data_IF_362454491801
#
_entry.id   IF_362454491801
#
_cell.length_a   1.000
_cell.length_b   1.000
_cell.length_c   1.000
_cell.angle_alpha   90.00
_cell.angle_beta   90.00
_cell.angle_gamma   90.00
#
_symmetry.space_group_name_H-M   'P 1'
#
loop_
_entity.id
_entity.type
_entity.pdbx_description
1 polymer ?
#
# COMPACT_ATOMS: atom_id res chain seq x y z
N UNK A 1 12.96 -23.41 -12.85
CA UNK A 1 12.56 -23.61 -11.82
C UNK A 1 11.52 -22.16 -11.34
N UNK A 2 10.45 -22.40 -10.72
CA UNK A 2 9.14 -21.55 -10.51
C UNK A 2 9.20 -21.65 -9.00
N UNK A 3 8.14 -20.84 -8.70
CA UNK A 3 7.41 -20.59 -7.66
C UNK A 3 6.49 -21.64 -6.88
N UNK A 4 5.80 -22.41 -8.33
CA UNK A 4 4.82 -23.18 -7.71
C UNK A 4 3.81 -22.77 -6.62
N UNK A 5 3.03 -23.97 -5.94
CA UNK A 5 2.85 -23.33 -4.60
C UNK A 5 3.35 -22.90 -3.48
N UNK A 6 4.76 -22.69 -3.35
CA UNK A 6 5.94 -22.82 -2.36
C UNK A 6 5.31 -20.88 -1.98
N UNK A 7 5.67 -20.41 -0.89
CA UNK A 7 5.94 -19.15 -0.55
C UNK A 7 6.83 -18.44 -1.58
N UNK A 8 7.04 -17.03 -1.48
CA UNK A 8 7.58 -16.56 -2.23
C UNK A 8 8.97 -15.84 -1.74
N UNK A 9 8.87 -15.81 -0.09
CA UNK A 9 9.95 -16.02 1.04
C UNK A 9 11.23 -17.48 0.59
N UNK A 10 10.60 -18.73 0.28
CA UNK A 10 11.10 -19.69 0.24
C UNK A 10 11.55 -19.55 -1.52
N UNK A 11 11.06 -19.39 -1.98
CA UNK A 11 10.99 -19.57 -3.57
C UNK A 11 12.31 -18.51 -3.90
N UNK A 12 12.27 -17.09 -3.18
CA UNK A 12 13.14 -16.20 -3.52
C UNK A 12 14.92 -16.60 -2.50
N UNK A 13 14.23 -17.47 -1.85
CA UNK A 13 16.22 -18.08 -1.20
C UNK A 13 16.68 -19.07 -2.21
N UNK A 14 16.08 -19.67 -3.09
CA UNK A 14 16.43 -20.44 -4.39
C UNK A 14 16.61 -19.23 -5.56
N UNK A 15 16.15 -18.17 -5.70
CA UNK A 15 17.01 -17.02 -6.44
C UNK A 15 18.57 -16.33 -6.10
N UNK A 16 18.41 -16.61 -4.74
CA UNK A 16 19.65 -15.90 -3.92
C UNK A 16 20.76 -16.64 -4.47
N UNK A 17 20.51 -18.65 -4.21
CA UNK A 17 20.96 -19.31 -4.41
C UNK A 17 21.79 -18.78 -6.25
N UNK A 18 20.71 -18.78 -6.99
CA UNK A 18 21.15 -18.74 -8.65
C UNK A 18 21.71 -17.76 -8.69
N UNK A 19 21.61 -16.80 -7.60
CA UNK A 19 22.25 -15.60 -8.18
C UNK A 19 23.97 -15.64 -7.64
N UNK A 20 24.21 -15.88 -6.71
CA UNK A 20 25.49 -16.53 -6.01
C UNK A 20 26.57 -17.82 -7.00
N UNK A 21 25.23 -18.56 -7.50
CA UNK A 21 26.35 -19.63 -8.19
C UNK A 21 26.57 -19.11 -9.65
N UNK A 22 25.63 -17.95 -9.63
CA UNK A 22 26.01 -17.44 -11.42
C UNK A 22 27.03 -15.99 -11.09
N UNK A 23 27.84 -15.94 -9.92
CA UNK A 23 28.22 -14.63 -9.72
C UNK A 23 27.50 -13.25 -9.85
N UNK A 24 26.08 -13.32 -9.81
CA UNK A 24 25.56 -12.32 -10.44
C UNK A 24 24.82 -11.82 -9.10
N UNK A 25 24.89 -10.32 -8.99
CA UNK A 25 24.18 -9.60 -8.19
C UNK A 25 22.32 -10.10 -8.28
N UNK A 26 21.87 -9.49 -6.99
CA UNK A 26 20.49 -10.10 -7.20
C UNK A 26 19.62 -8.54 -7.59
N UNK A 27 20.59 -7.89 -7.82
CA UNK A 27 19.89 -6.76 -8.87
C UNK A 27 20.40 -6.76 -10.44
N UNK A 28 20.56 -7.46 -11.21
CA UNK A 28 20.93 -7.96 -12.31
C UNK A 28 19.87 -8.11 -12.98
N UNK A 29 19.37 -7.99 -13.89
CA UNK A 29 18.43 -7.82 -15.08
C UNK A 29 18.13 -9.57 -15.54
N UNK A 30 19.28 -10.36 -15.16
CA UNK A 30 18.82 -11.56 -15.75
C UNK A 30 18.09 -12.22 -14.20
N UNK A 31 18.82 -11.94 -13.60
CA UNK A 31 18.11 -12.56 -11.87
C UNK A 31 16.75 -11.97 -12.10
N UNK A 32 16.72 -10.61 -11.96
CA UNK A 32 15.49 -10.35 -11.81
C UNK A 32 14.58 -10.84 -12.54
N UNK A 33 14.65 -10.75 -14.33
CA UNK A 33 13.70 -11.74 -14.92
C UNK A 33 13.04 -13.31 -14.73
N UNK A 34 14.40 -13.93 -14.39
CA UNK A 34 13.67 -15.09 -13.30
C UNK A 34 13.47 -15.35 -12.35
N UNK A 35 13.37 -14.42 -11.16
CA UNK A 35 12.31 -14.39 -10.34
C UNK A 35 10.98 -14.34 -10.89
N UNK A 36 10.69 -12.89 -11.38
CA UNK A 36 9.50 -12.65 -11.96
C UNK A 36 8.99 -13.78 -12.75
N UNK A 37 9.47 -14.40 -14.03
CA UNK A 37 8.62 -15.02 -14.69
C UNK A 37 8.69 -16.69 -14.11
N UNK A 38 9.35 -17.10 -12.77
CA UNK A 38 8.92 -18.31 -12.34
C UNK A 38 8.16 -17.57 -10.83
N UNK A 39 7.15 -16.88 -10.85
CA UNK A 39 6.23 -16.38 -10.10
C UNK A 39 5.24 -16.94 -10.57
N UNK A 40 3.98 -17.33 -9.64
CA UNK A 40 2.81 -17.57 -9.90
C UNK A 40 2.03 -16.61 -10.31
N UNK A 41 1.10 -16.81 -11.34
CA UNK A 41 0.21 -15.95 -12.03
C UNK A 41 0.05 -14.22 -11.29
N UNK A 42 -0.23 -14.75 -10.49
CA UNK A 42 -1.26 -13.45 -9.33
C UNK A 42 0.06 -12.97 -8.80
N UNK A 43 1.19 -13.52 -8.29
CA UNK A 43 2.11 -12.74 -7.91
C UNK A 43 2.99 -12.23 -9.13
N UNK A 44 2.92 -12.38 -9.73
CA UNK A 44 3.85 -11.86 -11.18
C UNK A 44 2.87 -10.76 -12.02
N UNK A 45 1.51 -10.71 -11.58
CA UNK A 45 0.66 -9.68 -11.99
C UNK A 45 1.06 -8.63 -11.01
N UNK A 46 0.96 -8.60 -9.55
CA UNK A 46 1.25 -7.95 -8.40
C UNK A 46 3.06 -7.26 -8.73
N UNK A 47 3.52 -7.96 -9.05
CA UNK A 47 5.20 -7.82 -9.15
C UNK A 47 5.07 -6.40 -10.48
N UNK A 48 4.29 -6.69 -10.92
CA UNK A 48 4.20 -6.56 -12.91
C UNK A 48 3.89 -5.11 -12.35
N UNK A 49 2.55 -4.94 -11.34
CA UNK A 49 2.32 -3.66 -11.27
C UNK A 49 3.14 -2.98 -10.14
N UNK A 50 4.15 -3.27 -9.67
CA UNK A 50 5.05 -2.66 -8.65
C UNK A 50 5.91 -2.35 -9.44
N UNK A 51 6.61 -2.64 -10.78
CA UNK A 51 7.74 -2.36 -11.21
C UNK A 51 7.70 -1.38 -12.83
N UNK A 52 8.88 -0.14 -12.30
CA UNK A 52 9.94 -1.14 -13.55
C UNK A 52 11.96 -0.80 -13.02
N UNK A 53 11.87 0.00 -11.85
CA UNK A 53 13.13 0.17 -11.27
C UNK A 53 13.40 0.06 -9.58
N UNK A 54 12.58 -0.68 -9.11
CA UNK A 54 12.91 -0.85 -8.02
C UNK A 54 14.12 -2.06 -7.76
N UNK A 55 14.63 -2.19 -6.54
CA UNK A 55 15.72 -3.15 -6.30
C UNK A 55 14.52 -4.62 -5.85
N UNK A 56 15.49 -5.95 -5.96
CA UNK A 56 14.77 -6.78 -6.29
C UNK A 56 14.42 -7.64 -4.74
N UNK A 57 14.81 -7.09 -3.91
CA UNK A 57 14.82 -6.85 -2.24
C UNK A 57 13.65 -6.04 -2.03
N UNK A 58 13.16 -5.07 -2.51
CA UNK A 58 11.92 -4.18 -2.24
C UNK A 58 10.61 -4.84 -3.37
N UNK A 59 10.67 -5.70 -3.91
CA UNK A 59 9.79 -6.44 -4.61
C UNK A 59 9.02 -7.52 -4.18
N UNK A 60 10.18 -8.47 -3.10
CA UNK A 60 9.67 -9.73 -2.45
C UNK A 60 8.89 -9.22 -1.07
N UNK A 61 9.62 -8.32 -0.71
CA UNK A 61 9.09 -7.31 0.48
C UNK A 61 7.87 -7.12 0.47
N UNK A 62 7.44 -6.59 -0.91
CA UNK A 62 6.08 -6.33 -1.44
C UNK A 62 5.12 -7.56 -1.58
N UNK A 63 5.51 -8.31 -2.35
CA UNK A 63 5.05 -9.48 -2.50
C UNK A 63 4.61 -10.87 -1.54
N UNK A 64 5.61 -10.72 -0.36
CA UNK A 64 5.59 -11.19 0.80
C UNK A 64 4.45 -10.49 1.91
N UNK A 65 3.59 -9.40 1.21
CA UNK A 65 2.59 -8.75 2.53
C UNK A 65 1.54 -9.34 2.09
N UNK A 66 0.95 -9.38 3.27
CA UNK A 66 -0.63 -9.72 3.01
C UNK A 66 -1.42 -9.57 1.86
N UNK A 67 -1.60 -10.25 1.18
CA UNK A 67 -2.66 -9.69 -0.25
C UNK A 67 -3.40 -8.39 -0.01
N UNK A 68 -4.49 -8.62 1.38
CA UNK A 68 -5.43 -7.59 1.67
C UNK A 68 -4.31 -6.52 1.46
N UNK A 69 -3.45 -6.14 2.52
CA UNK A 69 -2.91 -4.95 2.39
C UNK A 69 -1.99 -4.75 1.34
N UNK A 70 -1.53 -5.25 0.05
CA UNK A 70 -1.54 -5.15 -1.27
C UNK A 70 -3.14 -4.39 -1.93
N UNK A 71 -4.34 -4.95 -1.98
CA UNK A 71 -5.19 -4.72 -2.37
C UNK A 71 -5.74 -2.99 -1.74
N UNK A 72 -5.41 -2.94 -0.53
CA UNK A 72 -5.78 -1.55 0.49
C UNK A 72 -4.55 -0.50 -0.12
N UNK A 73 -3.25 -1.14 -0.61
CA UNK A 73 -2.38 0.05 -0.67
C UNK A 73 -2.57 0.53 -2.47
N UNK A 74 -3.76 -0.60 -3.08
CA UNK A 74 -4.08 -0.07 -4.91
C UNK A 74 -5.44 0.60 -4.78
N UNK A 75 -6.15 0.19 -3.81
CA UNK A 75 -7.49 1.11 -3.45
C UNK A 75 -6.75 2.72 -2.93
N UNK A 76 -6.19 2.54 -2.11
CA UNK A 76 -5.38 3.83 -1.78
C UNK A 76 -4.85 5.04 -2.84
N UNK A 77 -4.04 4.13 -3.69
CA UNK A 77 -3.43 4.50 -4.83
C UNK A 77 -4.67 5.89 -5.73
N UNK A 78 -5.26 4.64 -5.95
CA UNK A 78 -6.63 4.51 -6.90
C UNK A 78 -7.33 5.84 -6.39
N UNK A 79 -7.94 6.29 -5.20
CA UNK A 79 -8.63 6.70 -4.55
C UNK A 79 -10.12 5.87 -4.14
N UNK A 80 -10.18 5.29 -3.98
CA UNK A 80 -11.12 4.17 -4.00
C UNK A 80 -11.55 3.44 -2.65
N UNK A 81 -10.50 4.28 -1.67
CA UNK A 81 -10.96 3.68 -0.17
C UNK A 81 -12.06 4.65 0.34
N UNK A 82 -12.59 3.98 1.01
CA UNK A 82 -13.82 4.90 1.84
C UNK A 82 -13.82 4.34 3.26
N UNK A 83 -14.11 5.49 4.13
CA UNK A 83 -14.38 5.48 5.76
C UNK A 83 -15.12 4.45 6.04
N UNK A 84 -16.37 4.36 5.62
CA UNK A 84 -17.38 3.09 6.02
C UNK A 84 -18.19 3.40 7.09
N UNK A 85 -17.46 2.60 8.19
CA UNK A 85 -18.56 2.63 9.58
C UNK A 85 -17.41 3.09 10.85
N UNK A 86 -15.79 2.98 10.07
CA UNK A 86 -14.94 2.89 10.80
C UNK A 86 -14.85 4.51 11.50
N UNK A 87 -14.30 4.85 12.33
CA UNK A 87 -13.84 6.23 12.64
C UNK A 87 -13.38 7.18 12.35
N UNK A 88 -12.99 8.26 12.00
CA UNK A 88 -12.22 9.14 11.53
C UNK A 88 -11.27 8.96 11.45
N UNK A 89 -11.04 8.29 12.95
CA UNK A 89 -9.16 8.40 13.55
C UNK A 89 -8.73 6.87 13.12
N UNK A 90 -9.31 6.32 12.98
CA UNK A 90 -9.02 4.42 12.63
C UNK A 90 -8.87 4.84 11.03
N UNK A 91 -9.61 5.76 10.35
CA UNK A 91 -9.14 5.53 8.98
C UNK A 91 -8.01 6.59 8.42
N UNK A 92 -7.92 7.79 9.52
CA UNK A 92 -6.75 8.42 8.90
C UNK A 92 -5.49 7.74 9.66
N UNK A 93 -5.34 6.98 10.49
CA UNK A 93 -4.36 6.15 10.37
C UNK A 93 -3.75 4.99 9.74
N UNK A 94 -5.36 4.43 8.89
CA UNK A 94 -5.35 3.55 8.06
C UNK A 94 -4.27 4.47 6.54
N UNK A 95 -5.02 4.92 6.25
CA UNK A 95 -4.53 6.04 5.41
C UNK A 95 -3.15 6.78 5.67
N UNK A 96 -2.77 6.99 6.85
CA UNK A 96 -1.39 7.29 7.20
C UNK A 96 -0.41 6.00 6.90
N UNK A 97 -0.99 4.69 7.19
CA UNK A 97 0.09 3.28 6.91
C UNK A 97 -0.19 3.34 5.67
N UNK A 98 -1.14 3.46 4.50
CA UNK A 98 -1.34 2.97 3.50
C UNK A 98 0.00 4.57 2.61
N UNK A 99 -0.05 5.55 2.92
CA UNK A 99 1.13 6.50 2.61
C UNK A 99 2.36 5.73 2.57
N UNK A 100 2.65 5.74 3.86
CA UNK A 100 4.08 5.23 4.23
C UNK A 100 4.38 3.99 3.57
N UNK A 101 3.53 2.96 3.40
CA UNK A 101 3.58 1.97 2.54
C UNK A 101 3.59 2.03 1.00
N UNK A 102 2.85 3.20 0.32
CA UNK A 102 2.90 3.03 -1.10
C UNK A 102 4.06 4.06 -1.27
N UNK A 103 4.61 4.36 -0.53
CA UNK A 103 5.68 5.97 -0.88
C UNK A 103 4.94 7.00 -1.47
N UNK A 104 3.69 7.03 -1.39
CA UNK A 104 3.10 8.92 -1.76
C UNK A 104 3.13 9.72 -1.31
N UNK A 105 3.02 10.86 -1.48
CA UNK A 105 3.45 12.19 -1.12
C UNK A 105 2.73 12.65 0.17
N UNK A 106 3.04 13.48 1.41
CA UNK A 106 2.04 13.81 2.59
C UNK A 106 1.13 14.77 1.75
N UNK A 107 1.57 15.61 0.70
CA UNK A 107 0.28 16.31 0.43
C UNK A 107 -0.84 15.32 0.02
N UNK A 108 -0.84 14.50 -0.84
CA UNK A 108 -1.56 13.34 -1.26
C UNK A 108 -2.85 13.03 -0.11
N UNK A 109 -2.34 12.70 1.06
CA UNK A 109 -3.13 12.29 2.21
C UNK A 109 -4.64 13.35 2.65
N UNK A 110 -3.97 14.53 2.86
CA UNK A 110 -4.97 15.82 3.15
C UNK A 110 -6.16 15.88 2.09
N UNK A 111 -5.62 15.84 0.82
CA UNK A 111 -6.81 15.44 -0.49
C UNK A 111 -7.41 14.18 -0.23
N UNK A 112 -6.92 13.17 -0.20
CA UNK A 112 -7.53 11.74 -0.32
C UNK A 112 -8.39 11.43 1.30
N UNK A 113 -8.15 11.89 2.04
CA UNK A 113 -9.00 11.99 3.38
C UNK A 113 -10.32 12.50 3.57
N UNK A 114 -9.97 13.58 2.54
CA UNK A 114 -11.32 14.50 2.14
C UNK A 114 -12.69 13.74 0.92
N UNK A 115 -11.47 13.56 0.04
CA UNK A 115 -12.38 12.47 -0.61
C UNK A 115 -12.98 11.52 -0.69
N UNK A 116 -12.46 10.87 0.87
CA UNK A 116 -12.44 9.38 1.09
C UNK A 116 -13.48 8.93 2.43
N UNK A 117 -13.41 10.63 3.76
CA UNK A 117 -14.60 10.16 4.74
C UNK A 117 -15.79 10.00 4.37
N UNK A 118 -16.63 10.10 4.74
CA UNK A 118 -18.43 9.81 4.94
C UNK A 118 -18.75 11.34 4.32
N UNK A 119 -19.65 11.77 3.83
CA UNK A 119 -20.83 12.58 3.23
C UNK A 119 -20.68 13.73 4.62
N UNK A 120 -21.21 13.47 5.33
CA UNK A 120 -21.38 14.04 6.71
C UNK A 120 -20.31 14.50 7.00
N UNK A 121 -19.11 13.98 7.63
CA UNK A 121 -17.68 14.60 7.47
C UNK A 121 -17.24 15.38 6.87
N UNK A 122 -17.89 15.28 5.50
CA UNK A 122 -17.21 16.37 4.03
C UNK A 122 -17.53 17.15 4.68
N UNK A 123 -18.51 17.23 4.54
CA UNK A 123 -19.97 18.56 5.09
C UNK A 123 -19.60 19.17 6.12
N UNK A 124 -19.23 18.95 7.18
CA UNK A 124 -18.42 19.41 8.25
C UNK A 124 -17.23 20.49 8.43
N UNK A 125 -16.52 19.00 7.16
CA UNK A 125 -14.66 20.08 7.24
C UNK A 125 -15.29 21.48 6.10
N UNK A 126 -16.25 21.34 5.13
CA UNK A 126 -16.54 22.38 4.38
C UNK A 126 -16.62 23.85 5.52
N UNK A 127 -17.79 23.63 6.44
CA UNK A 127 -18.36 24.05 7.29
C UNK A 127 -17.18 25.16 8.37
N UNK A 128 -16.02 23.96 8.35
CA UNK A 128 -15.30 24.62 8.96
C UNK A 128 -14.10 25.42 8.69
N UNK A 129 -14.36 25.26 7.31
CA UNK A 129 -12.90 25.56 6.31
C UNK A 129 -12.01 24.58 5.97
N UNK A 130 -11.45 24.25 4.67
CA UNK A 130 -10.54 23.30 4.37
C UNK A 130 -9.15 23.96 5.12
N UNK A 131 -8.67 24.82 5.74
CA UNK A 131 -7.43 25.45 5.86
C UNK A 131 -6.93 24.33 7.12
N UNK A 132 -7.73 24.52 7.95
CA UNK A 132 -6.87 23.78 8.97
C UNK A 132 -6.18 22.31 9.04
N UNK A 133 -5.35 22.49 10.10
CA UNK A 133 -4.28 21.21 10.22
C UNK A 133 -5.09 19.66 10.49
N UNK A 134 -4.61 19.31 9.62
CA UNK A 134 -5.57 17.64 9.79
C UNK A 134 -5.63 17.33 11.27
N UNK A 135 -4.51 17.66 12.25
CA UNK A 135 -4.87 17.04 13.42
C UNK A 135 -5.87 17.12 14.11
N UNK A 136 -6.04 18.70 13.78
CA UNK A 136 -7.58 19.54 14.67
C UNK A 136 -8.71 19.13 13.77
N UNK A 137 -8.60 18.99 13.07
CA UNK A 137 -9.95 18.01 11.49
C UNK A 137 -10.09 17.02 12.29
N UNK A 138 -8.93 15.72 12.50
CA UNK A 138 -9.87 14.69 13.35
C UNK A 138 -10.24 14.81 14.62
N UNK A 139 -9.41 15.63 15.11
CA UNK A 139 -10.27 15.56 16.80
C UNK A 139 -11.85 16.22 16.97
N UNK A 140 -11.75 17.21 15.81
CA UNK A 140 -13.22 17.94 15.94
C UNK A 140 -14.67 17.03 14.98
N UNK A 141 -13.52 15.97 14.17
CA UNK A 141 -14.57 14.79 14.01
C UNK A 141 -15.03 14.11 14.56
N UNK A 142 -14.14 13.72 15.17
CA UNK A 142 -14.20 12.49 16.21
C UNK A 142 -15.24 12.97 17.38
N UNK A 143 -15.17 14.20 17.60
CA UNK A 143 -16.66 14.80 18.56
C UNK A 143 -18.12 14.34 18.13
N UNK A 144 -18.79 14.75 17.05
CA UNK A 144 -19.81 14.14 16.87
C UNK A 144 -19.98 13.04 16.49
N UNK A 145 -18.99 12.05 15.79
CA UNK A 145 -18.81 10.37 15.93
C UNK A 145 -19.50 9.91 17.25
N UNK A 146 -18.70 10.50 18.18
CA UNK A 146 -19.28 9.98 19.86
C UNK A 146 -20.50 10.69 19.97
N UNK A 147 -21.06 11.49 19.60
CA UNK A 147 -22.34 12.02 19.68
C UNK A 147 -23.69 11.21 19.17
N UNK A 148 -23.46 10.32 18.26
CA UNK A 148 -24.27 9.88 17.50
C UNK A 148 -24.15 8.10 17.55
N UNK A 149 -23.75 7.24 18.69
CA UNK A 149 -24.00 6.45 19.22
C UNK A 149 -25.08 6.02 20.43
#
# INVERSE_FOLDING_TARGET
MTQGNSFISKYFEYVKLYAMLTGKDLDDVDVKVKFISGLSSDNKKRAEEFWFKKPLKEIVKYLVRDPTLSTEIQKYKVGELKQGNESVRVFYQKLERLRKLSGCDKEDLRKKLFCEISTINQDEVKLWGMNLPLYELIERLETPEQLSE
#
